data_IF_869193167944
#
_entry.id   IF_869193167944
#
_cell.length_a   1.000
_cell.length_b   1.000
_cell.length_c   1.000
_cell.angle_alpha   90.00
_cell.angle_beta   90.00
_cell.angle_gamma   90.00
#
_symmetry.space_group_name_H-M   'P 1'
#
loop_
_entity.id
_entity.type
_entity.pdbx_description
1 polymer ?
#
# COMPACT_ATOMS: atom_id res chain seq x y z
N UNK A 1 -0.57 -26.48 43.16
CA UNK A 1 -0.47 -25.96 41.88
C UNK A 1 0.17 -25.10 41.57
N UNK A 2 1.40 -24.89 41.73
CA UNK A 2 2.21 -23.68 41.56
C UNK A 2 2.24 -23.22 40.20
N UNK A 3 1.87 -22.03 39.59
CA UNK A 3 2.61 -21.04 38.33
C UNK A 3 3.50 -20.30 38.16
N UNK A 4 4.84 -21.21 38.27
CA UNK A 4 5.93 -21.08 37.74
C UNK A 4 5.71 -19.69 36.91
N UNK A 5 6.17 -18.61 36.90
CA UNK A 5 5.91 -17.27 35.99
C UNK A 5 7.10 -17.38 35.42
N UNK A 6 7.11 -17.78 34.15
CA UNK A 6 8.68 -17.73 33.98
C UNK A 6 9.37 -16.64 33.84
N UNK A 7 10.51 -16.29 34.49
CA UNK A 7 11.26 -14.92 34.46
C UNK A 7 11.94 -14.86 32.90
N UNK A 8 11.34 -14.08 31.81
CA UNK A 8 12.33 -13.71 30.88
C UNK A 8 13.12 -12.78 31.25
N UNK A 9 14.07 -13.50 30.74
CA UNK A 9 15.72 -12.55 31.11
C UNK A 9 15.45 -11.06 30.22
N UNK A 10 15.94 -9.99 31.12
CA UNK A 10 16.11 -8.94 30.35
C UNK A 10 17.16 -8.97 29.15
N UNK A 11 16.68 -8.61 28.29
CA UNK A 11 18.21 -8.41 27.06
C UNK A 11 18.98 -7.13 27.85
N UNK A 12 20.09 -6.92 27.20
CA UNK A 12 20.97 -5.63 27.48
C UNK A 12 21.15 -4.89 26.11
N UNK A 13 21.94 -4.14 26.21
CA UNK A 13 21.87 -2.98 25.12
C UNK A 13 22.75 -3.76 23.79
N UNK A 14 23.76 -4.50 24.21
CA UNK A 14 24.42 -5.38 23.09
C UNK A 14 23.91 -6.76 22.47
N UNK A 15 23.13 -7.23 23.67
CA UNK A 15 21.92 -8.33 22.96
C UNK A 15 21.53 -7.58 22.01
N UNK A 16 20.74 -6.21 22.52
CA UNK A 16 19.68 -5.78 21.57
C UNK A 16 20.27 -4.91 20.24
N UNK A 17 21.58 -4.50 20.41
CA UNK A 17 21.75 -4.30 18.74
C UNK A 17 21.86 -5.24 18.33
N UNK A 18 22.84 -6.16 18.78
CA UNK A 18 23.12 -7.52 17.81
C UNK A 18 22.28 -7.80 17.39
N UNK A 19 21.01 -8.22 17.88
CA UNK A 19 19.90 -8.63 17.21
C UNK A 19 19.04 -7.88 16.24
N UNK A 20 19.31 -6.32 16.24
CA UNK A 20 19.05 -5.31 15.46
C UNK A 20 19.72 -5.20 14.10
N UNK A 21 20.90 -5.59 14.40
CA UNK A 21 21.94 -5.45 13.25
C UNK A 21 22.08 -7.11 12.26
N UNK A 22 21.74 -8.25 12.84
CA UNK A 22 21.70 -9.44 12.70
C UNK A 22 20.23 -9.70 11.85
N UNK A 23 19.20 -8.45 11.47
CA UNK A 23 17.91 -8.35 11.01
C UNK A 23 17.65 -7.10 9.84
N UNK A 24 19.19 -6.70 9.47
CA UNK A 24 19.92 -5.86 8.51
C UNK A 24 19.23 -4.66 8.80
N UNK A 25 18.99 -3.85 9.87
CA UNK A 25 18.66 -2.61 10.74
C UNK A 25 19.87 -1.89 11.16
N UNK A 26 20.21 -1.01 11.32
CA UNK A 26 21.27 -0.18 12.03
C UNK A 26 20.18 0.28 13.40
N UNK A 27 21.14 -0.09 14.55
CA UNK A 27 20.39 0.89 15.85
C UNK A 27 21.33 2.51 15.47
N UNK A 28 20.25 3.57 16.03
CA UNK A 28 20.62 4.39 16.29
C UNK A 28 21.05 5.09 17.54
N UNK A 29 20.13 4.76 18.39
CA UNK A 29 19.87 4.93 19.98
C UNK A 29 21.02 4.60 20.87
N UNK A 30 21.30 5.16 21.64
CA UNK A 30 22.86 5.25 22.15
C UNK A 30 22.11 4.46 23.90
N UNK A 31 21.28 3.82 23.76
CA UNK A 31 20.63 3.63 24.53
C UNK A 31 19.43 2.79 24.87
N UNK A 32 19.15 1.54 25.80
CA UNK A 32 18.16 0.92 25.72
C UNK A 32 17.42 0.49 26.79
N UNK A 33 16.23 0.64 27.39
CA UNK A 33 15.67 0.73 28.51
C UNK A 33 14.85 -0.57 29.11
N UNK A 34 13.63 -0.74 28.02
CA UNK A 34 12.77 -1.59 27.76
C UNK A 34 12.54 -2.14 26.12
N UNK A 35 11.58 -3.36 26.61
CA UNK A 35 11.29 -3.91 24.90
C UNK A 35 9.92 -2.84 25.07
N UNK A 36 9.62 -1.77 25.09
CA UNK A 36 8.32 -1.40 25.34
C UNK A 36 9.03 0.20 24.39
N UNK A 37 9.87 1.14 25.27
CA UNK A 37 10.64 2.35 24.84
C UNK A 37 10.92 1.84 23.21
N UNK A 38 10.64 2.68 22.36
CA UNK A 38 10.92 3.05 20.99
C UNK A 38 12.68 3.12 20.86
N UNK A 39 12.86 2.63 19.92
CA UNK A 39 14.41 2.69 19.59
C UNK A 39 14.60 3.14 17.82
N UNK A 40 15.26 4.27 18.12
CA UNK A 40 15.61 4.79 16.47
C UNK A 40 16.73 3.88 15.90
N UNK A 41 16.37 3.45 14.67
CA UNK A 41 16.54 2.75 13.57
C UNK A 41 16.84 3.18 12.18
N UNK A 42 18.11 3.01 11.08
CA UNK A 42 17.88 3.19 9.59
C UNK A 42 18.31 1.97 9.43
N UNK A 43 17.57 1.98 8.09
CA UNK A 43 16.99 0.53 7.45
C UNK A 43 17.93 0.76 5.92
N UNK A 44 18.81 0.24 5.51
CA UNK A 44 19.29 -0.62 4.21
C UNK A 44 19.26 0.49 3.32
N UNK A 45 17.25 0.46 3.44
CA UNK A 45 16.65 1.69 2.30
C UNK A 45 16.53 3.19 2.39
N UNK A 46 17.91 3.14 3.27
CA UNK A 46 18.02 4.85 3.45
C UNK A 46 16.43 5.57 4.94
N UNK A 47 16.26 4.79 5.10
CA UNK A 47 14.55 5.30 6.26
C UNK A 47 15.00 5.19 7.15
N UNK A 48 15.34 6.03 8.27
CA UNK A 48 15.02 6.37 9.49
C UNK A 48 13.56 6.24 10.22
N UNK A 49 13.48 5.30 11.11
CA UNK A 49 11.77 5.26 11.74
C UNK A 49 12.20 5.07 13.14
N UNK A 50 11.01 4.70 13.90
CA UNK A 50 11.27 4.33 15.07
C UNK A 50 10.68 2.97 15.47
N UNK A 51 10.87 1.88 15.78
CA UNK A 51 10.55 0.74 16.11
C UNK A 51 10.78 0.24 17.83
N UNK A 52 9.51 -0.24 18.89
CA UNK A 52 9.95 -1.18 19.66
C UNK A 52 10.64 -2.34 19.57
N UNK A 53 11.43 -2.97 20.48
CA UNK A 53 12.12 -4.60 20.46
C UNK A 53 10.65 -5.22 20.65
N UNK A 54 9.92 -5.04 20.93
CA UNK A 54 8.44 -6.24 21.12
C UNK A 54 7.85 -5.84 19.51
N UNK A 55 8.43 -4.85 18.87
CA UNK A 55 7.82 -5.10 17.51
C UNK A 55 8.61 -5.85 16.30
N UNK A 56 10.11 -5.51 16.78
CA UNK A 56 10.32 -6.19 15.86
C UNK A 56 10.96 -7.57 16.38
N UNK A 57 10.53 -8.42 17.33
CA UNK A 57 10.21 -9.56 17.83
C UNK A 57 9.12 -10.44 16.79
N UNK A 58 8.14 -9.74 17.07
CA UNK A 58 6.72 -9.67 16.71
C UNK A 58 7.12 -9.50 14.18
N UNK A 59 8.03 -9.16 14.18
CA UNK A 59 8.35 -9.62 12.71
C UNK A 59 8.24 -7.93 12.15
N UNK A 60 8.13 -6.69 12.73
CA UNK A 60 7.89 -5.86 12.23
C UNK A 60 9.46 -5.03 12.10
N UNK A 61 9.67 -4.80 10.43
CA UNK A 61 10.53 -3.98 10.03
C UNK A 61 10.19 -2.59 9.43
N UNK A 62 11.30 -2.02 8.69
CA UNK A 62 11.13 -0.86 8.10
C UNK A 62 9.62 -0.68 7.42
N UNK A 63 9.01 0.25 7.95
CA UNK A 63 7.75 0.83 7.56
C UNK A 63 7.74 1.18 5.91
N UNK A 64 9.03 1.48 5.50
CA UNK A 64 9.16 1.87 4.05
C UNK A 64 9.38 0.97 2.88
N UNK A 65 9.86 -0.21 3.45
CA UNK A 65 9.85 -1.54 2.58
C UNK A 65 9.16 -2.42 2.67
N UNK A 66 8.12 -2.60 4.03
CA UNK A 66 6.94 -3.15 3.92
C UNK A 66 6.36 -2.15 3.12
N UNK A 67 6.19 -1.62 3.11
CA UNK A 67 5.12 -0.51 2.09
C UNK A 67 5.04 0.08 0.64
N UNK A 68 6.43 -0.60 0.36
CA UNK A 68 6.84 -1.26 -1.00
C UNK A 68 6.62 -2.41 -1.49
N UNK A 69 7.19 -3.03 -1.03
CA UNK A 69 6.46 -4.80 -1.12
C UNK A 69 5.54 -5.20 -0.87
N UNK A 70 4.30 -4.51 -0.34
CA UNK A 70 3.22 -4.25 -0.44
C UNK A 70 1.93 -4.08 -1.51
N UNK A 71 2.80 -2.61 -2.02
CA UNK A 71 2.68 -1.98 -3.00
C UNK A 71 2.76 -2.40 -4.69
N UNK A 72 4.06 -3.19 -4.77
CA UNK A 72 4.13 -3.92 -5.60
C UNK A 72 3.44 -5.54 -5.40
N UNK A 73 3.19 -6.21 -4.88
CA UNK A 73 2.19 -7.16 -4.86
C UNK A 73 1.09 -7.13 -5.16
N UNK A 74 0.59 -5.86 -4.76
CA UNK A 74 -0.91 -5.45 -5.04
C UNK A 74 -1.18 -4.91 -6.68
N UNK A 75 0.19 -4.67 -7.17
CA UNK A 75 0.51 -3.87 -8.79
C UNK A 75 -0.47 -4.89 -9.48
N UNK A 76 -2.03 -4.09 -10.17
CA UNK A 76 -2.63 -5.11 -11.17
C UNK A 76 -1.66 -4.55 -12.64
N UNK A 77 -1.20 -6.22 -13.77
CA UNK A 77 -1.02 -5.83 -14.83
C UNK A 77 -1.73 -4.84 -15.52
N UNK A 78 -1.37 -4.68 -16.50
CA UNK A 78 -1.60 -3.71 -17.64
C UNK A 78 -2.68 -4.81 -18.62
N UNK A 79 -2.79 -5.91 -18.57
CA UNK A 79 -3.45 -7.08 -18.76
C UNK A 79 -5.04 -7.07 -18.12
N UNK A 80 -4.98 -7.68 -16.51
CA UNK A 80 -5.92 -7.27 -15.65
C UNK A 80 -6.48 -5.89 -15.91
N UNK A 81 -5.88 -5.25 -15.94
CA UNK A 81 -6.72 -3.41 -16.18
C UNK A 81 -7.30 -3.76 -17.30
N UNK A 82 -6.65 -3.61 -18.69
CA UNK A 82 -7.50 -4.18 -19.91
C UNK A 82 -8.57 -4.97 -19.92
N UNK A 83 -8.58 -5.66 -19.21
CA UNK A 83 -9.73 -7.04 -19.14
C UNK A 83 -10.36 -6.37 -17.97
N UNK A 84 -10.79 -5.85 -16.95
CA UNK A 84 -11.81 -5.24 -16.23
C UNK A 84 -12.21 -3.92 -17.33
N UNK A 85 -11.92 -3.32 -18.27
CA UNK A 85 -12.33 -2.59 -18.89
C UNK A 85 -13.28 -3.12 -20.01
N UNK A 86 -12.57 -4.03 -20.86
CA UNK A 86 -12.85 -4.71 -21.70
C UNK A 86 -13.84 -5.68 -21.22
N UNK A 87 -14.37 -6.40 -20.19
CA UNK A 87 -15.55 -6.81 -19.85
C UNK A 87 -17.07 -5.76 -19.93
N UNK A 88 -16.31 -4.91 -19.62
CA UNK A 88 -17.76 -4.12 -19.57
C UNK A 88 -17.68 -2.91 -20.89
N UNK A 89 -17.26 -3.40 -21.98
CA UNK A 89 -17.28 -2.75 -23.39
C UNK A 89 -16.02 -1.65 -23.35
N UNK A 90 -15.57 -0.98 -22.78
CA UNK A 90 -14.85 0.01 -22.52
C UNK A 90 -13.00 -0.55 -22.98
N UNK A 91 -12.92 -0.09 -24.10
CA UNK A 91 -11.57 -0.07 -24.78
C UNK A 91 -10.19 0.84 -24.20
N UNK A 92 -9.28 0.55 -23.92
CA UNK A 92 -8.05 1.10 -23.41
C UNK A 92 -7.58 1.89 -24.61
N UNK A 93 -6.66 2.88 -24.50
CA UNK A 93 -6.01 3.33 -25.57
C UNK A 93 -4.63 3.71 -25.06
N UNK A 94 -4.67 4.03 -23.81
CA UNK A 94 -3.42 4.65 -22.71
C UNK A 94 -2.55 3.55 -21.98
N UNK A 95 -1.78 3.35 -21.89
CA UNK A 95 -1.18 2.64 -20.57
C UNK A 95 -1.53 2.65 -19.21
N UNK A 96 -1.61 1.38 -18.69
CA UNK A 96 -1.75 1.82 -17.37
C UNK A 96 -0.63 1.96 -16.42
N UNK A 97 -0.32 2.80 -15.49
CA UNK A 97 0.85 3.06 -14.94
C UNK A 97 0.99 2.51 -13.49
N UNK A 98 -0.47 2.89 -12.51
CA UNK A 98 -0.78 2.60 -11.25
C UNK A 98 -2.01 3.39 -11.15
N UNK A 99 -3.23 3.00 -9.60
CA UNK A 99 -4.11 2.75 -9.91
C UNK A 99 -4.69 4.45 -9.77
N UNK A 100 -3.75 5.31 -9.08
CA UNK A 100 -3.97 6.43 -9.09
C UNK A 100 -3.58 7.60 -10.19
N UNK A 101 -3.27 7.17 -11.62
CA UNK A 101 -3.11 7.59 -12.63
C UNK A 101 -4.33 7.44 -13.52
N UNK A 102 -4.64 8.40 -14.53
CA UNK A 102 -5.82 8.12 -15.39
C UNK A 102 -5.17 6.98 -16.52
N UNK A 103 -6.10 6.47 -17.10
CA UNK A 103 -6.36 5.85 -18.35
C UNK A 103 -7.21 6.67 -19.03
N UNK A 104 -6.82 6.36 -20.67
CA UNK A 104 -7.65 7.04 -21.60
C UNK A 104 -8.42 5.79 -22.22
N UNK A 105 -9.41 5.91 -22.69
CA UNK A 105 -10.57 4.91 -22.72
C UNK A 105 -11.69 4.99 -23.98
N UNK A 106 -12.07 4.54 -24.61
CA UNK A 106 -13.15 4.93 -25.23
C UNK A 106 -14.65 3.89 -24.88
N UNK A 107 -15.83 4.73 -24.41
CA UNK A 107 -16.93 4.04 -24.30
C UNK A 107 -17.72 3.00 -25.45
N UNK A 108 -18.46 2.20 -24.75
CA UNK A 108 -18.93 1.59 -25.72
C UNK A 108 -20.38 2.62 -26.69
N UNK A 109 -20.60 4.00 -25.82
CA UNK A 109 -21.08 4.83 -26.93
C UNK A 109 -20.06 5.61 -27.97
N UNK A 110 -18.84 5.04 -28.28
CA UNK A 110 -17.59 6.19 -28.84
C UNK A 110 -16.96 7.20 -28.18
N UNK A 111 -17.29 7.74 -26.75
CA UNK A 111 -17.26 8.48 -26.70
C UNK A 111 -15.27 8.47 -25.81
N UNK A 112 -14.94 9.34 -25.66
CA UNK A 112 -13.34 9.17 -25.48
C UNK A 112 -13.40 9.69 -23.90
N UNK A 113 -13.04 9.40 -22.98
CA UNK A 113 -12.56 10.05 -21.84
C UNK A 113 -11.56 9.23 -20.85
N UNK A 114 -10.99 10.15 -19.38
CA UNK A 114 -10.28 9.67 -19.01
C UNK A 114 -10.95 9.11 -17.22
N UNK A 115 -10.10 8.35 -16.45
CA UNK A 115 -10.36 7.48 -15.23
C UNK A 115 -9.67 7.09 -14.73
N UNK A 116 -9.33 7.00 -13.01
CA UNK A 116 -8.44 6.32 -12.74
C UNK A 116 -8.92 5.05 -12.22
N UNK A 117 -8.32 3.74 -12.56
CA UNK A 117 -8.93 2.62 -11.55
C UNK A 117 -9.53 2.27 -10.99
N UNK A 118 -9.34 3.25 -9.93
CA UNK A 118 -10.24 3.00 -8.72
C UNK A 118 -11.33 3.82 -8.95
N UNK A 119 -11.74 4.36 -9.38
CA UNK A 119 -13.19 5.26 -9.17
C UNK A 119 -14.11 4.45 -10.57
N UNK A 120 -13.18 3.76 -11.61
CA UNK A 120 -14.02 2.65 -12.57
C UNK A 120 -14.62 1.06 -11.22
N UNK A 121 -13.30 0.85 -11.09
CA UNK A 121 -14.21 -0.06 -10.24
C UNK A 121 -14.91 0.48 -9.15
N UNK A 122 -15.04 1.82 -8.60
CA UNK A 122 -16.15 2.60 -7.66
C UNK A 122 -17.36 2.52 -8.74
N UNK A 123 -17.81 2.55 -9.55
CA UNK A 123 -18.80 2.46 -10.23
C UNK A 123 -18.70 3.83 -11.48
N UNK A 124 -17.88 4.94 -11.43
CA UNK A 124 -17.79 6.00 -12.15
C UNK A 124 -18.17 5.30 -13.65
N UNK A 125 -18.19 6.04 -14.51
CA UNK A 125 -18.52 5.60 -16.04
C UNK A 125 -18.33 6.88 -16.77
N UNK A 126 -18.49 6.84 -18.00
CA UNK A 126 -18.48 7.90 -19.05
C UNK A 126 -18.96 8.89 -19.26
N UNK A 127 -18.83 10.25 -18.19
CA UNK A 127 -19.14 11.48 -18.27
C UNK A 127 -20.43 11.92 -19.41
N UNK A 128 -19.40 12.01 -20.68
CA UNK A 128 -20.76 12.21 -21.88
C UNK A 128 -22.03 11.30 -21.76
N UNK A 129 -21.58 10.12 -21.48
CA UNK A 129 -22.88 9.63 -21.38
C UNK A 129 -23.89 9.79 -20.23
N UNK A 130 -23.77 9.88 -18.87
CA UNK A 130 -24.24 10.56 -18.03
C UNK A 130 -24.98 12.00 -18.30
N UNK A 131 -24.04 12.79 -19.16
CA UNK A 131 -24.41 14.25 -19.52
C UNK A 131 -25.94 14.04 -20.15
N UNK A 132 -25.76 13.18 -21.21
CA UNK A 132 -26.61 13.03 -22.28
C UNK A 132 -27.71 12.32 -21.78
N UNK A 133 -27.75 11.27 -20.97
CA UNK A 133 -29.02 10.57 -20.09
C UNK A 133 -29.40 12.07 -19.29
N UNK A 134 -29.06 12.54 -18.48
CA UNK A 134 -29.66 13.96 -18.12
C UNK A 134 -30.11 14.64 -18.81
N UNK A 135 -30.18 15.16 -20.18
CA UNK A 135 -30.56 16.44 -20.90
C UNK A 135 -32.07 15.78 -21.53
N UNK A 136 -31.89 14.50 -21.83
CA UNK A 136 -33.20 13.26 -22.37
C UNK A 136 -34.19 13.30 -20.99
N UNK A 137 -34.33 13.41 -20.10
CA UNK A 137 -34.93 13.31 -18.81
C UNK A 137 -35.62 14.75 -18.25
N UNK A 138 -34.59 15.53 -18.87
CA UNK A 138 -35.14 16.90 -18.53
C UNK A 138 -36.38 17.32 -19.72
N UNK A 139 -36.51 17.10 -21.00
CA UNK A 139 -36.83 17.08 -22.29
C UNK A 139 -38.31 16.52 -21.94
N UNK A 140 -38.94 15.78 -21.01
CA UNK A 140 -39.87 14.92 -20.73
C UNK A 140 -40.87 15.16 -19.25
N UNK A 141 -39.97 16.13 -18.90
CA UNK A 141 -40.81 16.66 -17.62
C UNK A 141 -40.78 18.20 -17.91
#
# INVERSE_FOLDING_TARGET
>A
MEVMQGLTKKLDYDEVKSYIESIGLMLLSEDYVNALTPLSCLCHCGNHFTISLNNIKKGRRCPKCSAQRLSEKNRLSFETVKNIFSSQGYLLFSEYINSRKKVKFVCPNGHIGEITLSNFKRGSRCYQCLKEMRFYSKREN
#
